data_IF_770734417606
#
_entry.id   IF_770734417606
#
_cell.length_a   1.000
_cell.length_b   1.000
_cell.length_c   1.000
_cell.angle_alpha   90.00
_cell.angle_beta   90.00
_cell.angle_gamma   90.00
#
_symmetry.space_group_name_H-M   'P 1'
#
loop_
_entity.id
_entity.type
_entity.pdbx_description
1 polymer ?
#
# COMPACT_ATOMS: atom_id res chain seq x y z
N UNK A 1 19.78 -20.71 28.00
CA UNK A 1 18.53 -20.13 27.20
C UNK A 1 18.76 -19.07 26.89
N UNK A 2 18.86 -18.86 25.47
CA UNK A 2 18.88 -17.76 24.52
C UNK A 2 16.95 -17.22 24.94
N UNK A 3 17.59 -15.61 25.31
CA UNK A 3 16.34 -14.89 25.55
C UNK A 3 15.95 -14.81 24.13
N UNK A 4 14.65 -15.14 23.88
CA UNK A 4 13.76 -15.02 22.55
C UNK A 4 13.26 -13.86 22.17
N UNK A 5 14.19 -12.89 21.39
CA UNK A 5 14.04 -11.86 20.75
C UNK A 5 12.65 -10.65 21.38
N UNK A 6 11.92 -11.40 20.44
CA UNK A 6 10.37 -11.30 20.75
C UNK A 6 9.53 -12.16 21.70
N UNK A 7 8.43 -11.44 22.79
CA UNK A 7 7.47 -12.63 23.50
C UNK A 7 6.24 -13.04 22.40
N UNK A 8 5.91 -13.85 23.30
CA UNK A 8 4.41 -14.27 22.62
C UNK A 8 3.50 -13.21 22.31
N UNK A 9 3.53 -11.99 22.89
CA UNK A 9 2.79 -10.81 23.06
C UNK A 9 2.97 -9.93 21.67
N UNK A 10 4.08 -9.72 21.31
CA UNK A 10 4.40 -9.34 20.35
C UNK A 10 4.46 -10.03 18.99
N UNK A 11 5.17 -11.50 19.00
CA UNK A 11 4.35 -11.84 17.65
C UNK A 11 2.84 -12.28 17.24
N UNK A 12 1.97 -12.40 17.99
CA UNK A 12 0.78 -11.96 18.08
C UNK A 12 0.67 -10.69 17.74
N UNK A 13 0.77 -9.84 17.03
CA UNK A 13 0.73 -8.26 16.86
C UNK A 13 1.60 -8.62 15.48
N UNK A 14 2.58 -8.61 15.52
CA UNK A 14 3.25 -8.99 14.11
C UNK A 14 2.12 -10.04 13.51
N UNK A 15 1.66 -10.69 13.95
CA UNK A 15 0.76 -11.82 12.97
C UNK A 15 -0.35 -11.40 12.72
N UNK A 16 -0.57 -10.16 13.48
CA UNK A 16 -2.11 -8.83 13.42
C UNK A 16 -2.01 -8.15 11.92
N UNK A 17 -0.69 -7.50 12.33
CA UNK A 17 -0.18 -6.67 11.21
C UNK A 17 0.00 -7.36 9.96
N UNK A 18 0.74 -8.49 10.08
CA UNK A 18 0.48 -9.06 8.40
C UNK A 18 -0.55 -9.37 7.88
N UNK A 19 -1.72 -9.58 8.39
CA UNK A 19 -2.74 -9.92 7.95
C UNK A 19 -3.79 -8.40 7.44
N UNK A 20 -3.98 -7.31 8.50
CA UNK A 20 -3.88 -6.43 7.81
C UNK A 20 -3.37 -5.83 6.36
N UNK A 21 -2.15 -5.65 6.50
CA UNK A 21 -1.33 -5.27 5.04
C UNK A 21 -1.42 -5.95 4.12
N UNK A 22 -1.56 -8.06 4.24
CA UNK A 22 -2.46 -8.39 3.04
C UNK A 22 -3.70 -8.32 2.77
N UNK A 23 -4.81 -7.59 3.19
CA UNK A 23 -5.66 -7.45 3.31
C UNK A 23 -5.96 -6.01 2.42
N UNK A 24 -5.21 -5.06 3.21
CA UNK A 24 -4.92 -3.65 2.12
C UNK A 24 -4.31 -4.22 0.89
N UNK A 25 -3.58 -5.01 0.20
CA UNK A 25 -3.07 -5.60 -1.03
C UNK A 25 -3.95 -6.05 -1.67
N UNK A 26 -4.98 -6.73 -0.83
CA UNK A 26 -5.89 -6.90 -1.79
C UNK A 26 -7.01 -5.60 -2.06
N UNK A 27 -7.65 -5.05 -1.49
CA UNK A 27 -8.14 -3.52 -1.50
C UNK A 27 -7.62 -2.86 -2.63
N UNK A 28 -6.12 -2.69 -2.56
CA UNK A 28 -5.65 -1.93 -3.58
C UNK A 28 -5.30 -2.59 -5.28
N UNK A 29 -5.48 -3.50 -5.25
CA UNK A 29 -5.20 -4.74 -6.35
C UNK A 29 -6.62 -4.59 -7.36
N UNK A 30 -7.81 -4.70 -6.32
CA UNK A 30 -9.16 -4.58 -6.35
C UNK A 30 -9.58 -3.06 -7.05
N UNK A 31 -9.12 -2.28 -6.33
CA UNK A 31 -8.86 -0.70 -7.03
C UNK A 31 -8.33 -0.85 -8.01
N UNK A 32 -7.13 -1.28 -8.34
CA UNK A 32 -6.25 -1.47 -9.56
C UNK A 32 -6.61 -1.53 -11.06
N UNK A 33 -7.58 -3.10 -10.56
CA UNK A 33 -8.51 -4.03 -11.37
C UNK A 33 -9.51 -2.96 -12.00
N UNK A 34 -10.30 -2.45 -11.17
CA UNK A 34 -11.48 -1.55 -11.82
C UNK A 34 -10.98 -0.38 -12.27
N UNK A 35 -9.97 0.30 -12.26
CA UNK A 35 -9.38 1.57 -12.58
C UNK A 35 -8.66 1.53 -14.00
N UNK A 36 -8.44 0.18 -13.94
CA UNK A 36 -7.65 -0.38 -15.17
C UNK A 36 -9.01 -0.70 -16.29
N UNK A 37 -9.78 -1.51 -15.68
CA UNK A 37 -11.09 -1.50 -16.81
C UNK A 37 -11.95 -0.53 -17.06
N UNK A 38 -12.23 0.42 -16.38
CA UNK A 38 -12.58 1.81 -16.89
C UNK A 38 -11.84 2.51 -17.49
N UNK A 39 -10.68 2.50 -17.56
CA UNK A 39 -9.70 3.11 -18.77
C UNK A 39 -9.88 2.32 -20.33
N UNK A 40 -10.11 0.96 -19.98
CA UNK A 40 -10.56 0.04 -21.46
C UNK A 40 -11.67 0.61 -22.35
N UNK A 41 -12.75 0.80 -21.20
CA UNK A 41 -13.84 1.05 -21.27
C UNK A 41 -14.29 2.32 -21.97
N UNK A 42 -13.45 3.36 -21.45
CA UNK A 42 -13.07 4.98 -21.87
C UNK A 42 -12.89 4.79 -23.34
N UNK A 43 -14.02 5.31 -24.28
CA UNK A 43 -13.65 4.82 -25.73
C UNK A 43 -12.67 6.63 -26.15
N UNK A 44 -12.59 7.71 -24.93
CA UNK A 44 -12.22 8.51 -24.74
C UNK A 44 -10.76 8.70 -24.85
N UNK A 45 -9.60 8.74 -25.77
CA UNK A 45 -8.11 9.02 -25.32
C UNK A 45 -7.75 9.73 -24.41
N UNK A 46 -8.44 10.74 -24.35
CA UNK A 46 -8.22 12.01 -23.10
C UNK A 46 -8.27 11.80 -21.76
N UNK A 47 -9.58 10.61 -21.54
CA UNK A 47 -9.13 10.03 -20.61
C UNK A 47 -8.71 8.32 -20.01
N UNK A 48 -7.80 8.15 -20.82
CA UNK A 48 -7.60 7.02 -20.24
C UNK A 48 -6.07 7.36 -19.70
N UNK A 49 -5.68 8.66 -19.39
CA UNK A 49 -4.35 8.78 -18.86
C UNK A 49 -5.20 9.03 -17.11
N UNK A 50 -6.34 9.52 -16.99
CA UNK A 50 -6.99 9.58 -16.00
C UNK A 50 -6.92 8.62 -15.05
N UNK A 51 -7.36 7.15 -15.95
CA UNK A 51 -7.68 5.95 -15.31
C UNK A 51 -6.69 5.03 -14.99
N UNK A 52 -5.56 4.84 -16.35
CA UNK A 52 -4.03 4.47 -15.66
C UNK A 52 -3.21 4.71 -14.90
N UNK A 53 -2.96 5.58 -14.92
CA UNK A 53 -2.12 6.62 -13.62
C UNK A 53 -2.10 5.92 -12.25
N UNK A 54 -3.55 5.96 -11.89
CA UNK A 54 -4.10 5.41 -10.25
C UNK A 54 -4.44 3.91 -10.49
N UNK A 55 -4.51 3.26 -11.79
CA UNK A 55 -4.10 1.72 -11.87
C UNK A 55 -2.87 1.37 -11.84
N UNK A 56 -1.91 1.94 -12.36
CA UNK A 56 -0.52 1.69 -11.85
C UNK A 56 -0.10 1.81 -10.99
N UNK A 57 -0.53 3.08 -9.73
CA UNK A 57 -0.20 3.45 -8.67
C UNK A 57 -1.00 2.45 -7.54
N UNK A 58 -1.79 2.08 -7.94
CA UNK A 58 -3.19 1.23 -6.84
C UNK A 58 -2.31 0.15 -6.75
N UNK A 59 -1.44 -0.50 -8.50
CA UNK A 59 -0.71 -1.86 -8.16
C UNK A 59 0.04 -1.85 -7.40
N UNK A 60 0.94 -0.54 -7.92
CA UNK A 60 2.13 -0.82 -6.60
C UNK A 60 1.76 -0.50 -5.03
N UNK A 61 1.08 -0.03 -5.04
CA UNK A 61 0.63 0.45 -3.57
C UNK A 61 0.17 -1.12 -3.04
N UNK A 62 -0.66 -2.13 -3.49
CA UNK A 62 -0.79 -3.61 -3.24
C UNK A 62 0.41 -4.14 -3.41
N UNK A 63 1.67 -4.27 -4.18
CA UNK A 63 2.73 -4.45 -4.24
C UNK A 63 3.72 -4.73 -2.76
N UNK A 64 3.48 -3.13 -2.82
CA UNK A 64 4.21 -3.00 -1.34
C UNK A 64 3.23 -3.19 0.05
N UNK A 65 2.33 -3.03 -0.02
CA UNK A 65 1.39 -4.01 1.35
C UNK A 65 1.54 -5.48 1.38
N UNK A 66 1.35 -5.97 0.16
CA UNK A 66 2.13 -7.49 0.38
C UNK A 66 3.01 -7.79 0.58
N UNK A 67 4.25 -6.87 -0.05
CA UNK A 67 5.75 -7.91 0.79
C UNK A 67 5.74 -7.10 1.84
N UNK A 68 5.11 -6.09 2.68
CA UNK A 68 5.51 -6.06 4.33
C UNK A 68 4.50 -7.03 4.48
N UNK A 69 3.49 -7.11 4.50
CA UNK A 69 2.66 -8.34 4.96
C UNK A 69 3.73 -9.20 4.98
N UNK A 70 3.99 -10.27 4.25
CA UNK A 70 4.97 -11.68 4.60
C UNK A 70 5.99 -11.24 5.23
N UNK A 71 6.88 -9.63 5.06
CA UNK A 71 7.82 -9.50 5.85
C UNK A 71 7.45 -10.01 7.56
N UNK A 72 6.31 -9.43 7.97
CA UNK A 72 5.84 -9.48 9.22
C UNK A 72 5.47 -11.04 9.54
N UNK A 73 4.94 -11.30 8.91
CA UNK A 73 4.44 -13.34 8.77
C UNK A 73 5.85 -13.36 9.54
N UNK A 74 7.15 -13.75 8.22
CA UNK A 74 8.24 -13.81 8.58
C UNK A 74 8.77 -13.94 9.94
N UNK A 75 8.83 -13.05 10.85
CA UNK A 75 9.01 -12.78 11.70
C UNK A 75 8.49 -13.54 12.92
N UNK A 76 7.43 -14.25 13.00
CA UNK A 76 6.63 -15.17 13.70
C UNK A 76 7.52 -16.67 13.17
N UNK A 77 7.97 -16.44 11.74
CA UNK A 77 8.06 -17.98 11.39
C UNK A 77 9.35 -18.80 11.57
N UNK A 78 10.28 -17.22 11.65
CA UNK A 78 11.83 -17.90 11.37
C UNK A 78 12.04 -17.08 13.19
N UNK A 79 13.04 -18.08 13.92
CA UNK A 79 13.31 -17.64 15.43
C UNK A 79 15.45 -17.48 14.94
N UNK A 80 15.04 -16.36 15.33
CA UNK A 80 16.49 -15.76 15.36
C UNK A 80 17.30 -14.93 14.22
N UNK A 81 16.39 -14.95 13.38
CA UNK A 81 16.34 -13.48 12.38
C UNK A 81 15.66 -12.34 11.89
N UNK A 82 14.85 -12.56 13.40
CA UNK A 82 13.99 -11.31 13.56
C UNK A 82 13.83 -9.97 13.21
N UNK A 83 15.13 -9.55 13.74
CA UNK A 83 15.47 -8.06 13.82
C UNK A 83 15.79 -7.74 12.31
N UNK A 84 16.01 -8.77 11.34
CA UNK A 84 16.62 -8.19 10.13
C UNK A 84 14.69 -8.36 9.22
N UNK A 85 14.18 -9.43 9.75
CA UNK A 85 12.68 -9.51 9.03
C UNK A 85 12.30 -7.93 9.40
N UNK A 86 11.59 -7.79 10.88
CA UNK A 86 11.38 -6.28 11.51
C UNK A 86 12.03 -5.03 10.58
N UNK A 87 13.45 -4.91 10.86
CA UNK A 87 13.78 -4.16 9.97
C UNK A 87 13.73 -4.10 8.47
N UNK A 88 13.12 -5.00 7.66
CA UNK A 88 12.62 -5.14 6.40
C UNK A 88 11.12 -4.37 6.36
N UNK A 89 10.75 -4.86 7.49
CA UNK A 89 9.02 -4.83 7.30
C UNK A 89 8.51 -3.71 7.62
N UNK A 90 9.66 -2.61 8.60
CA UNK A 90 9.67 -1.10 9.05
C UNK A 90 9.93 -0.73 7.66
N UNK A 91 10.99 -0.64 7.40
CA UNK A 91 11.32 -0.40 6.09
C UNK A 91 10.68 0.55 5.28
N UNK A 92 9.58 -1.21 4.90
CA UNK A 92 8.55 -1.13 3.74
C UNK A 92 7.24 -0.16 3.86
N UNK A 93 6.96 -0.23 5.59
CA UNK A 93 6.19 0.13 6.13
C UNK A 93 6.32 2.06 5.83
N UNK A 94 7.45 2.15 6.45
CA UNK A 94 7.47 3.89 6.14
C UNK A 94 7.51 3.83 4.58
N UNK A 95 8.19 3.30 3.43
CA UNK A 95 7.88 3.98 2.02
C UNK A 95 6.70 4.27 1.83
N UNK A 96 5.66 2.78 2.61
CA UNK A 96 4.01 2.40 2.19
C UNK A 96 3.50 3.95 2.32
N UNK A 97 3.83 4.77 3.92
CA UNK A 97 3.47 5.61 3.94
C UNK A 97 3.43 6.68 3.85
N UNK A 98 5.03 7.07 3.39
CA UNK A 98 5.41 8.04 2.60
C UNK A 98 4.87 7.97 1.04
N UNK A 99 4.65 6.82 0.37
CA UNK A 99 3.57 6.80 -0.70
C UNK A 99 2.50 7.50 -0.36
N UNK A 100 1.86 6.79 0.46
CA UNK A 100 0.26 7.22 0.84
C UNK A 100 0.41 8.25 1.28
N UNK A 101 0.82 9.22 1.90
CA UNK A 101 0.79 10.63 2.32
C UNK A 101 1.40 11.43 1.05
N UNK A 102 2.20 11.18 -0.33
CA UNK A 102 2.73 12.20 -1.10
C UNK A 102 0.92 11.95 -1.76
N UNK A 103 0.67 10.52 -1.77
CA UNK A 103 -0.62 10.75 -2.44
C UNK A 103 -1.87 11.03 -2.32
N UNK A 104 -2.04 11.20 -0.95
CA UNK A 104 -2.94 12.31 -0.11
C UNK A 104 -2.77 13.91 -0.70
N UNK A 105 -1.46 13.93 -0.36
CA UNK A 105 -1.46 15.30 -0.53
C UNK A 105 -1.87 15.95 -2.08
N UNK A 106 -1.37 15.47 -3.19
CA UNK A 106 -1.58 15.61 -4.54
C UNK A 106 -2.79 15.28 -5.14
N UNK A 107 -3.75 14.43 -4.02
CA UNK A 107 -5.14 14.14 -4.41
C UNK A 107 -6.05 15.30 -4.16
N UNK A 108 -5.86 15.97 -2.82
CA UNK A 108 -6.26 17.11 -2.58
C UNK A 108 -5.52 18.44 -3.07
N UNK A 109 -4.31 18.42 -3.50
CA UNK A 109 -4.34 19.44 -4.67
C UNK A 109 -4.81 19.28 -5.73
N UNK A 110 -5.07 17.98 -6.24
CA UNK A 110 -5.63 18.08 -7.51
C UNK A 110 -7.69 18.37 -7.38
N UNK A 111 -7.92 18.23 -6.42
CA UNK A 111 -9.41 18.47 -6.26
C UNK A 111 -9.13 20.07 -5.77
N UNK A 112 -8.23 20.51 -5.46
CA UNK A 112 -8.73 22.20 -4.77
C UNK A 112 -8.45 22.84 -6.19
N UNK A 113 -7.35 21.96 -6.76
CA UNK A 113 -7.15 22.99 -8.44
C UNK A 113 -8.77 22.83 -9.63
N UNK A 114 -9.35 21.67 -9.56
CA UNK A 114 -10.40 21.10 -9.83
C UNK A 114 -11.62 21.94 -9.59
N UNK A 115 -11.69 22.10 -8.38
CA UNK A 115 -12.74 22.99 -7.33
C UNK A 115 -12.76 24.35 -8.28
N UNK A 116 -11.78 24.99 -7.85
CA UNK A 116 -11.16 26.65 -8.52
C UNK A 116 -11.57 26.39 -10.07
N UNK A 117 -11.39 25.63 -10.82
CA UNK A 117 -11.57 25.64 -12.44
C UNK A 117 -12.97 25.34 -11.87
N UNK A 118 -13.92 25.05 -11.57
CA UNK A 118 -15.26 25.35 -12.10
C UNK A 118 -15.79 25.76 -11.63
N UNK A 119 -15.76 27.02 -10.27
CA UNK A 119 -15.98 28.23 -9.99
C UNK A 119 -15.77 29.27 -10.84
N UNK A 120 -14.28 29.50 -11.27
CA UNK A 120 -14.07 30.26 -12.64
C UNK A 120 -14.64 30.37 -13.89
N UNK A 121 -15.07 28.97 -13.89
CA UNK A 121 -15.85 28.75 -15.62
C UNK A 121 -16.92 29.19 -15.35
#
# INVERSE_FOLDING_TARGET
MESYEFGQDENREFLRLSRVLKLASFSFFSLSGVTFFSAFVSIETGKLVLFLVPAILFLLAGIWSYSAGISFQRITDTKGEDLDFLQIGLRSLRIHFWIQISFGFFAILFLLVGAILIIVS
#
